data_IF_311250751302
#
_entry.id   IF_311250751302
#
_cell.length_a   1.000
_cell.length_b   1.000
_cell.length_c   1.000
_cell.angle_alpha   90.00
_cell.angle_beta   90.00
_cell.angle_gamma   90.00
#
_symmetry.space_group_name_H-M   'P 1'
#
loop_
_entity.id
_entity.type
_entity.pdbx_description
1 polymer ?
#
# COMPACT_ATOMS: atom_id res chain seq x y z
N UNK A 1 27.69 -7.01 1.46
CA UNK A 1 26.72 -7.82 0.88
C UNK A 1 26.33 -7.16 -0.05
N UNK A 2 25.81 -7.33 -1.39
CA UNK A 2 25.15 -6.21 -2.54
C UNK A 2 23.86 -6.52 -2.11
N UNK A 3 23.21 -5.26 -1.77
CA UNK A 3 21.64 -5.17 -1.02
C UNK A 3 20.84 -5.74 -2.55
N UNK A 4 20.00 -6.55 -1.74
CA UNK A 4 19.32 -7.12 -3.16
C UNK A 4 17.28 -6.68 -2.66
N UNK A 5 17.10 -6.24 -3.51
CA UNK A 5 15.81 -5.17 -3.95
C UNK A 5 15.00 -6.13 -5.15
N UNK A 6 14.13 -6.54 -4.37
CA UNK A 6 12.74 -7.62 -5.16
C UNK A 6 11.59 -6.87 -4.85
N UNK A 7 10.35 -7.05 -6.19
CA UNK A 7 9.43 -6.33 -5.89
C UNK A 7 8.51 -7.80 -5.83
N UNK A 8 7.60 -7.94 -4.85
CA UNK A 8 6.74 -9.33 -4.51
C UNK A 8 5.51 -9.06 -4.35
N UNK A 9 4.60 -10.08 -4.84
CA UNK A 9 3.42 -10.41 -4.03
C UNK A 9 3.12 -9.85 -2.27
N UNK A 10 2.36 -8.82 -2.27
CA UNK A 10 1.67 -8.79 -0.15
C UNK A 10 1.53 -10.10 0.11
N UNK A 11 2.40 -10.28 0.97
CA UNK A 11 1.80 -11.34 2.92
C UNK A 11 1.38 -10.67 3.56
N UNK A 12 0.33 -11.15 4.34
CA UNK A 12 0.27 -10.45 5.65
C UNK A 12 1.12 -10.52 6.77
N UNK A 13 2.47 -10.68 6.87
CA UNK A 13 3.35 -10.40 7.38
C UNK A 13 4.23 -9.26 7.16
N UNK A 14 3.68 -8.31 6.18
CA UNK A 14 3.76 -6.91 5.83
C UNK A 14 3.26 -6.15 6.39
N UNK A 15 2.06 -6.62 6.77
CA UNK A 15 0.92 -5.71 6.68
C UNK A 15 1.46 -4.13 7.86
N UNK A 16 2.21 -4.50 9.11
CA UNK A 16 2.44 -3.49 9.54
C UNK A 16 3.30 -2.36 9.11
N UNK A 17 4.79 -2.77 8.68
CA UNK A 17 5.21 -2.12 7.65
C UNK A 17 4.69 -1.18 6.73
N UNK A 18 4.10 -1.66 5.52
CA UNK A 18 3.02 -1.43 4.78
C UNK A 18 2.06 -0.29 5.29
N UNK A 19 1.37 -0.65 6.47
CA UNK A 19 0.59 0.54 6.95
C UNK A 19 1.53 1.65 7.47
N UNK A 20 2.50 1.45 8.31
CA UNK A 20 3.58 2.66 8.71
C UNK A 20 3.66 2.93 7.37
N UNK A 21 4.62 3.00 5.97
CA UNK A 21 4.76 3.63 5.09
C UNK A 21 3.68 4.28 4.45
N UNK A 22 2.28 4.00 4.31
CA UNK A 22 1.42 3.95 3.86
C UNK A 22 1.16 6.03 4.92
N UNK A 23 0.91 5.48 6.33
CA UNK A 23 0.67 6.78 7.17
C UNK A 23 2.20 7.90 6.67
N UNK A 24 2.98 6.98 7.24
CA UNK A 24 4.45 8.15 6.89
C UNK A 24 4.45 8.71 6.20
N UNK A 25 4.23 8.16 4.67
CA UNK A 25 4.37 9.17 3.26
C UNK A 25 3.05 9.85 2.97
N UNK A 26 1.72 9.29 3.49
CA UNK A 26 0.19 10.56 3.09
C UNK A 26 0.72 11.95 4.17
N UNK A 27 1.12 11.53 5.27
CA UNK A 27 1.65 12.60 6.38
C UNK A 27 2.62 13.32 5.92
N UNK A 28 3.62 13.04 5.35
CA UNK A 28 5.15 13.75 4.70
C UNK A 28 4.46 14.36 3.22
N UNK A 29 3.91 14.08 2.60
CA UNK A 29 3.43 14.94 1.40
C UNK A 29 2.37 15.81 1.45
N UNK A 30 1.59 15.91 2.97
CA UNK A 30 0.90 16.67 3.24
C UNK A 30 1.42 18.47 3.25
N UNK A 31 0.61 19.32 3.02
CA UNK A 31 1.32 20.50 3.58
C UNK A 31 0.37 21.08 4.31
N UNK A 32 0.62 22.02 5.05
CA UNK A 32 0.29 22.49 6.37
C UNK A 32 -1.89 22.64 6.40
N UNK A 33 -2.06 23.22 5.28
CA UNK A 33 -3.32 23.63 4.76
C UNK A 33 -5.03 22.17 4.47
N UNK A 34 -4.01 21.83 4.21
CA UNK A 34 -4.78 19.85 3.99
C UNK A 34 -3.82 18.69 5.08
N UNK A 35 -3.21 19.11 6.00
CA UNK A 35 -3.25 18.06 7.00
C UNK A 35 -4.63 17.21 7.48
N UNK A 36 -5.18 18.33 7.95
CA UNK A 36 -6.50 17.40 9.01
C UNK A 36 -7.40 16.73 7.23
N UNK A 37 -7.60 16.89 6.35
CA UNK A 37 -8.13 16.55 5.13
C UNK A 37 -7.13 14.75 4.70
N UNK A 38 -5.84 15.28 4.74
CA UNK A 38 -5.12 13.92 4.59
C UNK A 38 -5.15 12.79 6.17
N UNK A 39 -5.46 13.70 7.34
CA UNK A 39 -5.24 12.65 8.32
C UNK A 39 -7.10 11.73 8.39
N UNK A 40 -7.87 12.66 7.21
CA UNK A 40 -9.35 11.79 7.04
C UNK A 40 -8.94 10.56 6.41
N UNK A 41 -8.55 10.80 5.16
CA UNK A 41 -8.18 10.15 4.08
C UNK A 41 -7.03 9.01 4.31
N UNK A 42 -6.40 9.43 5.32
CA UNK A 42 -5.51 8.06 6.10
C UNK A 42 -6.46 7.43 6.81
N UNK A 43 -6.95 7.58 7.35
CA UNK A 43 -8.00 6.63 8.53
C UNK A 43 -9.13 6.26 7.49
N UNK A 44 -9.80 6.92 6.58
CA UNK A 44 -10.90 6.18 5.80
C UNK A 44 -10.09 5.03 5.02
N UNK A 45 -8.91 4.96 4.09
CA UNK A 45 -7.57 3.88 3.18
C UNK A 45 -7.33 3.30 4.11
N UNK A 46 -7.21 3.78 5.26
CA UNK A 46 -6.86 2.32 6.27
C UNK A 46 -7.74 0.96 6.99
N UNK A 47 -9.09 1.98 7.11
CA UNK A 47 -10.17 1.13 7.06
C UNK A 47 -10.43 -0.04 5.78
N UNK A 48 -10.73 1.02 5.10
CA UNK A 48 -11.33 0.66 3.30
C UNK A 48 -10.45 -0.60 2.85
N UNK A 49 -9.37 -0.05 3.03
CA UNK A 49 -8.40 -0.87 1.82
C UNK A 49 -7.28 -1.64 2.32
N UNK A 50 -6.11 -0.52 3.15
CA UNK A 50 -4.90 -1.06 3.92
C UNK A 50 -5.33 -2.00 4.36
N UNK A 51 -5.65 -1.71 5.25
CA UNK A 51 -5.96 -2.93 6.87
C UNK A 51 -6.38 -4.14 6.41
N UNK A 52 -7.02 -3.82 4.78
CA UNK A 52 -7.89 -5.29 3.83
C UNK A 52 -7.10 -5.55 2.59
N UNK A 53 -5.76 -5.63 2.81
CA UNK A 53 -5.15 -5.96 1.19
C UNK A 53 -5.69 -7.05 0.81
N UNK A 54 -5.27 -8.48 1.25
CA UNK A 54 -5.48 -9.73 0.54
C UNK A 54 -7.15 -9.91 0.44
N UNK A 55 -8.01 -8.87 1.27
CA UNK A 55 -9.73 -9.09 0.82
C UNK A 55 -10.22 -8.29 -0.62
N UNK A 56 -9.03 -6.61 -0.57
CA UNK A 56 -9.29 -5.90 -1.34
C UNK A 56 -8.47 -6.24 -2.67
N UNK A 57 -7.73 -5.71 -2.98
CA UNK A 57 -6.60 -6.17 -3.84
C UNK A 57 -6.12 -7.66 -4.35
N UNK A 58 -6.54 -8.65 -3.34
CA UNK A 58 -5.64 -10.11 -4.19
C UNK A 58 -6.92 -11.17 -5.01
N UNK A 59 -8.44 -10.69 -4.44
CA UNK A 59 -9.55 -11.53 -4.45
C UNK A 59 -9.89 -11.01 -6.02
N UNK A 60 -10.07 -9.83 -6.66
CA UNK A 60 -10.13 -9.25 -7.73
C UNK A 60 -8.95 -9.73 -9.03
N UNK A 61 -9.57 -10.91 -10.13
CA UNK A 61 -8.86 -10.94 -11.19
C UNK A 61 -8.45 -9.27 -11.78
N UNK A 62 -7.01 -9.24 -12.36
CA UNK A 62 -6.41 -8.35 -12.79
C UNK A 62 -6.05 -6.93 -11.74
N UNK A 63 -6.21 -7.28 -10.50
CA UNK A 63 -5.62 -6.09 -9.39
C UNK A 63 -5.19 -6.95 -8.89
N UNK A 64 -3.79 -6.07 -7.80
CA UNK A 64 -2.68 -6.53 -6.78
C UNK A 64 -2.47 -5.76 -5.75
N UNK A 65 -1.36 -6.38 -5.10
CA UNK A 65 -0.74 -5.72 -4.42
C UNK A 65 0.38 -5.83 -4.34
N UNK A 66 1.97 -5.23 -4.19
CA UNK A 66 3.21 -5.63 -3.95
C UNK A 66 4.14 -4.50 -3.19
N UNK A 67 5.07 -5.24 -2.84
CA UNK A 67 5.95 -4.74 -1.99
C UNK A 67 7.13 -4.91 -2.72
N UNK A 68 8.26 -3.65 -2.44
CA UNK A 68 9.48 -3.90 -2.64
C UNK A 68 10.34 -4.08 -1.31
N UNK A 69 10.98 -5.33 -1.35
CA UNK A 69 11.72 -6.03 -0.38
C UNK A 69 13.04 -5.66 -0.76
N UNK A 70 13.29 -4.64 0.19
CA UNK A 70 15.00 -4.68 0.32
C UNK A 70 15.68 -5.10 1.57
N UNK A 71 15.95 -6.85 0.69
CA UNK A 71 17.06 -7.49 1.84
C UNK A 71 16.14 -8.15 2.79
N UNK A 72 14.85 -8.17 3.11
CA UNK A 72 14.10 -8.57 3.92
C UNK A 72 13.09 -7.89 4.31
N UNK A 73 13.60 -6.38 4.17
CA UNK A 73 12.66 -5.39 4.90
C UNK A 73 11.96 -4.77 3.66
N UNK A 74 10.67 -4.70 3.70
CA UNK A 74 9.92 -3.66 2.68
C UNK A 74 10.06 -2.27 3.19
N UNK A 75 10.19 -1.54 2.34
CA UNK A 75 10.38 -0.59 1.97
C UNK A 75 9.94 0.75 0.58
N UNK A 76 8.61 -0.26 0.45
CA UNK A 76 7.80 0.66 -0.60
C UNK A 76 6.95 -0.50 -1.32
N UNK A 77 5.82 0.20 -1.62
CA UNK A 77 4.48 -0.98 -1.90
C UNK A 77 3.80 -0.20 -3.10
N UNK A 78 3.00 -0.84 -3.62
CA UNK A 78 2.24 -0.29 -5.29
C UNK A 78 0.92 -1.53 -5.08
N UNK A 79 0.18 -1.28 -4.95
CA UNK A 79 -1.41 -0.94 -5.47
C UNK A 79 -2.41 -0.92 -6.22
N UNK A 80 -2.62 -1.80 -7.00
CA UNK A 80 -3.23 -1.78 -8.93
C UNK A 80 -4.68 -2.24 -8.76
N UNK A 81 -5.62 -1.34 -8.97
CA UNK A 81 -7.15 -1.76 -9.46
C UNK A 81 -7.54 -1.75 -10.87
N UNK A 82 -8.23 -2.28 -10.82
CA UNK A 82 -9.02 -1.95 -12.96
C UNK A 82 -10.01 -1.24 -12.35
N UNK A 83 -10.08 0.21 -13.09
CA UNK A 83 -10.96 1.35 -13.34
C UNK A 83 -12.67 0.93 -13.42
N UNK A 84 -12.68 -0.30 -14.26
CA UNK A 84 -13.62 -1.21 -14.67
C UNK A 84 -13.69 -2.39 -15.21
N UNK A 85 -14.89 -3.15 -15.29
CA UNK A 85 -14.78 -4.81 -15.91
C UNK A 85 -14.33 -4.61 -16.98
N UNK A 86 -13.72 -3.71 -18.44
CA UNK A 86 -13.29 -4.03 -19.57
C UNK A 86 -11.89 -3.98 -19.47
N UNK A 87 -11.37 -3.75 -18.55
CA UNK A 87 -9.48 -3.97 -18.26
C UNK A 87 -9.38 -5.40 -17.43
N UNK A 88 -10.13 -6.60 -18.55
CA UNK A 88 -10.07 -7.71 -18.20
C UNK A 88 -9.08 -8.84 -18.88
#
# INVERSE_FOLDING_TARGET
MMESLIIRPFHPADQDRVSAIFIEWNRHIANPDNAAAFDAYIERVMDEEILRIPDYYQHTLGSGFWVADLSGAVVGMAGIERLNEAEA
#
